data_IF_030374910488
#
_entry.id   IF_030374910488
#
_cell.length_a   1.000
_cell.length_b   1.000
_cell.length_c   1.000
_cell.angle_alpha   90.00
_cell.angle_beta   90.00
_cell.angle_gamma   90.00
#
_symmetry.space_group_name_H-M   'P 1'
#
loop_
_entity.id
_entity.type
_entity.pdbx_description
1 polymer ?
#
# COMPACT_ATOMS: atom_id res chain seq x y z
N UNK A 1 5.85 -0.67 29.89
CA UNK A 1 5.68 -1.38 28.52
C UNK A 1 5.26 -2.71 28.59
N UNK A 2 4.74 -3.09 27.91
CA UNK A 2 4.58 -5.08 27.53
C UNK A 2 5.76 -5.82 27.21
N UNK A 3 5.81 -6.38 27.98
CA UNK A 3 7.54 -7.38 27.96
C UNK A 3 7.80 -8.22 26.51
N UNK A 4 6.22 -8.35 25.97
CA UNK A 4 6.57 -8.84 24.82
C UNK A 4 6.79 -7.61 23.74
N UNK A 5 6.33 -6.96 23.65
CA UNK A 5 6.76 -5.32 23.23
C UNK A 5 8.27 -4.82 23.43
N UNK A 6 9.03 -4.95 24.48
CA UNK A 6 10.11 -4.95 25.02
C UNK A 6 11.07 -6.36 24.23
N UNK A 7 10.94 -7.31 24.14
CA UNK A 7 11.76 -8.44 23.54
C UNK A 7 11.55 -8.41 22.03
N UNK A 8 10.24 -7.63 21.07
CA UNK A 8 10.02 -7.53 19.74
C UNK A 8 11.10 -6.63 19.18
N UNK A 9 10.81 -5.32 20.23
CA UNK A 9 12.05 -4.17 19.77
C UNK A 9 13.77 -4.77 19.83
N UNK A 10 13.94 -5.06 20.66
CA UNK A 10 15.57 -5.91 21.21
C UNK A 10 15.48 -6.88 20.09
N UNK A 11 14.87 -7.78 19.62
CA UNK A 11 15.31 -8.37 18.30
C UNK A 11 15.22 -7.70 17.42
N UNK A 12 14.43 -6.95 16.85
CA UNK A 12 14.50 -5.30 15.70
C UNK A 12 16.25 -4.89 15.81
N UNK A 13 16.24 -4.77 17.19
CA UNK A 13 17.75 -4.13 17.18
C UNK A 13 19.11 -4.84 17.10
N UNK A 14 18.57 -6.27 17.27
CA UNK A 14 20.07 -6.98 16.67
C UNK A 14 20.22 -7.56 15.25
N UNK A 15 18.89 -6.83 14.51
CA UNK A 15 19.29 -7.45 13.13
C UNK A 15 19.36 -5.67 12.39
N UNK A 16 19.62 -4.79 13.15
CA UNK A 16 20.43 -3.19 12.78
C UNK A 16 19.32 -2.64 12.16
N UNK A 17 17.62 -2.57 13.06
CA UNK A 17 16.48 -1.72 13.03
C UNK A 17 16.36 -1.23 13.96
N UNK A 18 16.99 -0.13 14.35
CA UNK A 18 16.81 0.81 15.08
C UNK A 18 15.40 1.85 15.15
N UNK A 19 15.24 2.25 14.12
CA UNK A 19 13.77 3.20 13.35
C UNK A 19 13.59 2.85 12.35
N UNK A 20 12.38 2.41 12.21
CA UNK A 20 11.33 2.78 11.18
C UNK A 20 11.10 3.62 10.31
N UNK A 21 11.85 4.79 10.45
CA UNK A 21 11.65 5.73 9.22
C UNK A 21 12.48 5.77 8.24
N UNK A 22 13.68 4.67 8.43
CA UNK A 22 14.11 4.26 6.63
C UNK A 22 13.86 3.85 5.99
N UNK A 23 14.75 4.00 4.17
CA UNK A 23 14.40 2.90 3.73
C UNK A 23 14.37 1.10 3.82
N UNK A 24 14.02 0.14 3.29
CA UNK A 24 13.43 -0.89 3.95
C UNK A 24 15.40 -1.25 3.39
N UNK A 25 15.41 -2.12 4.38
CA UNK A 25 17.11 -2.74 4.83
C UNK A 25 17.12 -3.64 3.76
N UNK A 26 18.37 -4.25 3.30
CA UNK A 26 18.21 -5.87 2.87
C UNK A 26 17.56 -6.89 3.35
N UNK A 27 18.10 -6.73 4.62
CA UNK A 27 17.60 -7.49 6.04
C UNK A 27 16.02 -8.03 5.95
N UNK A 28 15.27 -6.70 5.69
CA UNK A 28 14.08 -6.95 5.45
C UNK A 28 13.37 -7.10 3.88
N UNK A 29 14.53 -7.03 3.22
CA UNK A 29 13.72 -7.70 1.72
C UNK A 29 14.04 -8.84 1.70
N UNK A 30 14.60 -9.42 2.27
CA UNK A 30 15.34 -10.66 2.29
C UNK A 30 14.10 -12.01 3.15
N UNK A 31 13.78 -11.24 4.25
CA UNK A 31 12.58 -11.51 4.80
C UNK A 31 11.16 -11.81 4.76
N UNK A 32 10.76 -10.38 3.41
CA UNK A 32 10.09 -9.94 2.46
C UNK A 32 9.39 -10.99 1.48
N UNK A 33 11.10 -12.04 0.60
CA UNK A 33 11.34 -13.27 -0.02
C UNK A 33 10.62 -14.22 0.69
N UNK A 34 10.74 -14.74 1.61
CA UNK A 34 10.07 -16.07 2.06
C UNK A 34 8.77 -15.65 2.84
N UNK A 35 8.14 -14.86 2.33
CA UNK A 35 6.86 -14.57 2.72
C UNK A 35 5.76 -13.91 1.25
N UNK A 36 4.66 -13.81 1.33
CA UNK A 36 3.58 -13.30 0.33
C UNK A 36 2.88 -11.94 1.13
N UNK A 37 3.53 -10.58 1.56
CA UNK A 37 2.89 -9.30 1.38
C UNK A 37 2.61 -8.70 0.71
N UNK A 38 1.74 -7.77 1.47
CA UNK A 38 1.09 -6.50 0.05
C UNK A 38 2.16 -5.81 -0.52
N UNK A 39 2.21 -5.36 -1.78
CA UNK A 39 3.07 -4.13 -2.14
C UNK A 39 3.31 -3.22 -1.27
N UNK A 40 2.44 -2.41 -0.50
CA UNK A 40 2.58 -1.47 0.10
C UNK A 40 2.35 -1.59 1.76
N UNK A 41 2.72 -2.36 2.31
CA UNK A 41 2.96 -2.71 3.85
C UNK A 41 3.78 -4.17 4.36
N UNK A 42 4.45 -3.74 5.54
CA UNK A 42 5.06 -5.42 6.10
C UNK A 42 4.22 -6.60 5.82
N UNK A 43 5.02 -7.71 6.05
CA UNK A 43 4.45 -9.07 6.12
C UNK A 43 3.74 -8.85 7.94
N UNK A 44 4.22 -8.26 8.58
CA UNK A 44 3.61 -8.20 10.21
C UNK A 44 3.91 -6.57 10.74
N UNK A 45 3.39 -6.32 11.02
CA UNK A 45 2.73 -5.33 11.50
C UNK A 45 2.47 -5.30 13.15
N UNK A 46 3.55 -5.19 13.91
CA UNK A 46 3.62 -5.27 15.42
C UNK A 46 1.63 -4.88 15.49
N UNK A 47 1.29 -5.28 16.35
CA UNK A 47 -0.01 -5.17 17.16
C UNK A 47 -1.10 -5.05 15.96
N UNK A 48 -1.02 -6.04 15.08
CA UNK A 48 -2.29 -6.12 14.03
C UNK A 48 -3.06 -7.60 14.00
N UNK A 49 -2.37 -8.71 14.95
CA UNK A 49 -3.07 -9.45 15.43
C UNK A 49 -3.56 -9.23 17.08
N UNK A 50 -3.30 -7.85 17.43
CA UNK A 50 -3.90 -7.40 18.47
C UNK A 50 -5.38 -7.29 18.38
N UNK A 51 -6.42 -8.34 19.29
CA UNK A 51 -7.84 -7.98 19.31
C UNK A 51 -7.97 -7.16 19.77
N UNK A 52 -8.07 -5.97 19.45
CA UNK A 52 -8.41 -4.38 19.94
C UNK A 52 -8.69 -3.69 18.64
N UNK A 53 -10.29 -2.85 19.13
CA UNK A 53 -10.55 -2.14 18.08
C UNK A 53 -9.46 -0.88 18.01
N UNK A 54 -9.42 -0.16 16.70
CA UNK A 54 -8.72 1.06 16.46
C UNK A 54 -8.44 1.99 17.64
N UNK A 55 -8.15 1.90 18.59
CA UNK A 55 -7.68 2.73 19.44
C UNK A 55 -7.69 4.55 19.04
N UNK A 56 -9.05 4.97 18.52
CA UNK A 56 -9.18 6.28 18.36
C UNK A 56 -9.29 7.49 19.25
N UNK A 57 -8.76 8.41 19.58
CA UNK A 57 -8.80 9.77 20.12
C UNK A 57 -10.04 9.94 20.26
N UNK A 58 -10.83 10.91 21.17
CA UNK A 58 -11.76 11.58 20.84
C UNK A 58 -12.13 11.99 19.68
N UNK A 59 -11.49 13.26 19.18
CA UNK A 59 -11.32 13.62 18.02
C UNK A 59 -11.58 12.89 16.68
N UNK A 60 -10.96 11.99 16.78
CA UNK A 60 -10.86 11.17 15.66
C UNK A 60 -12.45 10.34 16.07
N UNK A 61 -12.78 10.24 16.83
CA UNK A 61 -14.57 9.26 16.92
C UNK A 61 -15.18 10.23 16.58
N UNK A 62 -15.40 11.73 17.00
CA UNK A 62 -16.16 12.90 16.97
C UNK A 62 -16.09 13.25 15.45
N UNK A 63 -15.12 13.02 14.59
CA UNK A 63 -15.04 13.46 13.10
C UNK A 63 -15.84 11.94 12.45
N UNK A 64 -15.65 10.68 13.09
CA UNK A 64 -16.00 9.60 12.42
C UNK A 64 -17.35 9.81 11.98
N UNK A 65 -18.28 10.64 13.37
CA UNK A 65 -19.23 10.35 13.66
C UNK A 65 -20.01 11.51 12.74
N UNK A 66 -18.96 12.68 12.46
CA UNK A 66 -19.41 14.21 11.59
C UNK A 66 -20.33 14.73 12.52
N UNK A 67 -20.15 15.08 13.95
CA UNK A 67 -20.50 15.82 14.40
C UNK A 67 -20.09 16.79 14.69
N UNK A 68 -19.71 18.39 14.31
CA UNK A 68 -19.02 19.57 14.26
C UNK A 68 -19.22 19.79 15.61
N UNK A 69 -20.33 20.31 16.54
CA UNK A 69 -20.55 20.56 17.91
C UNK A 69 -19.55 19.72 19.15
N UNK A 70 -19.56 18.51 19.15
CA UNK A 70 -19.13 17.75 19.80
C UNK A 70 -17.55 17.81 19.36
N UNK A 71 -17.34 17.68 17.91
CA UNK A 71 -15.93 18.10 17.90
C UNK A 71 -15.22 19.60 18.34
N UNK A 72 -15.87 20.30 18.16
CA UNK A 72 -15.58 21.65 18.38
C UNK A 72 -15.31 22.06 20.62
N UNK A 73 -16.64 21.24 21.06
CA UNK A 73 -16.24 20.81 21.97
C UNK A 73 -15.04 20.20 22.61
N UNK A 74 -14.67 19.36 22.51
CA UNK A 74 -13.72 18.24 22.44
C UNK A 74 -12.10 19.48 22.14
N UNK A 75 -12.45 19.96 21.01
CA UNK A 75 -11.17 20.95 20.50
C UNK A 75 -11.22 22.11 22.12
N UNK A 76 -12.41 22.76 21.92
CA UNK A 76 -12.12 23.75 22.95
C UNK A 76 -12.02 23.31 24.60
N UNK A 77 -12.05 22.27 24.94
CA UNK A 77 -11.49 21.42 26.36
C UNK A 77 -10.22 20.89 26.27
N UNK A 78 -9.83 21.24 25.18
CA UNK A 78 -8.17 21.51 25.41
C UNK A 78 -7.70 19.68 24.69
N UNK A 79 -8.43 19.14 23.74
CA UNK A 79 -8.03 17.68 23.60
C UNK A 79 -6.71 18.24 22.45
N UNK A 80 -5.95 16.95 22.70
CA UNK A 80 -4.51 17.03 21.50
C UNK A 80 -4.70 17.13 20.19
N UNK A 81 -4.29 18.00 19.62
CA UNK A 81 -4.24 17.92 18.25
C UNK A 81 -2.73 18.39 17.69
N UNK A 82 -2.11 19.11 18.26
CA UNK A 82 -0.60 19.21 17.66
C UNK A 82 -0.09 18.57 16.43
N UNK A 83 0.31 17.82 16.48
CA UNK A 83 0.29 16.92 15.42
C UNK A 83 0.13 16.71 14.22
N UNK A 84 -1.71 17.03 14.11
CA UNK A 84 -2.38 16.92 12.70
C UNK A 84 -2.63 18.84 12.31
N UNK A 85 -2.54 19.01 12.94
CA UNK A 85 -2.32 20.80 12.68
C UNK A 85 -0.83 21.26 11.96
N UNK A 86 -0.12 20.79 12.94
CA UNK A 86 1.70 21.03 12.30
C UNK A 86 1.85 20.73 10.78
N UNK A 87 1.96 21.95 10.12
CA UNK A 87 2.45 21.88 8.86
C UNK A 87 3.85 21.17 8.82
N UNK A 88 3.72 19.52 8.65
CA UNK A 88 4.84 18.74 8.48
C UNK A 88 5.94 19.27 8.08
N UNK A 89 7.00 19.73 8.40
CA UNK A 89 8.11 20.40 7.77
C UNK A 89 8.96 19.60 6.86
N UNK A 90 9.21 19.92 5.72
CA UNK A 90 10.34 19.29 4.85
C UNK A 90 11.69 18.44 5.52
N UNK A 91 12.06 18.39 6.85
CA UNK A 91 12.63 17.82 7.12
C UNK A 91 13.21 16.60 7.51
N UNK A 92 13.73 15.84 6.31
CA UNK A 92 14.31 14.20 6.79
C UNK A 92 14.86 13.90 7.63
N UNK A 93 15.25 14.76 9.08
CA UNK A 93 15.61 14.58 10.69
C UNK A 93 14.73 14.77 11.51
N UNK A 94 13.76 14.37 11.98
CA UNK A 94 13.48 14.48 12.86
C UNK A 94 13.58 12.91 13.65
N UNK A 95 14.78 13.39 14.24
CA UNK A 95 14.97 12.11 15.01
C UNK A 95 14.48 12.45 16.46
N UNK A 96 13.38 11.89 16.90
CA UNK A 96 11.96 11.85 17.41
C UNK A 96 12.69 11.32 18.99
N UNK A 97 13.13 12.22 19.65
CA UNK A 97 13.20 12.16 21.02
C UNK A 97 12.17 11.48 21.72
N UNK A 98 12.45 10.38 22.45
CA UNK A 98 11.25 9.68 23.12
C UNK A 98 10.16 10.22 24.21
N UNK A 99 10.87 11.56 24.80
CA UNK A 99 10.07 12.04 25.72
C UNK A 99 9.11 12.96 25.87
N UNK A 100 8.79 13.27 24.54
CA UNK A 100 7.94 13.89 24.36
C UNK A 100 6.27 14.13 23.34
N UNK A 101 5.95 12.91 23.40
CA UNK A 101 5.32 12.38 22.11
C UNK A 101 3.44 12.65 22.97
N UNK A 102 3.34 13.77 22.15
CA UNK A 102 1.79 13.60 22.10
C UNK A 102 0.80 12.90 22.10
N UNK A 103 -0.73 12.92 22.80
CA UNK A 103 -1.79 11.74 21.98
C UNK A 103 -1.79 11.56 20.23
N UNK A 104 -1.88 12.91 19.83
CA UNK A 104 -2.33 12.81 18.63
C UNK A 104 -0.84 12.10 17.97
N UNK A 105 0.46 12.47 18.25
CA UNK A 105 2.22 11.85 17.54
C UNK A 105 1.57 10.37 17.81
N UNK A 106 1.15 9.61 18.79
CA UNK A 106 1.26 8.32 19.10
C UNK A 106 -0.31 7.58 18.06
N UNK A 107 -0.70 8.65 17.17
CA UNK A 107 -2.20 8.07 16.67
C UNK A 107 -1.75 7.50 15.31
N UNK A 108 -2.29 6.41 15.01
CA UNK A 108 -2.41 5.52 13.40
C UNK A 108 -3.44 6.49 12.39
N UNK A 109 -3.60 7.58 12.90
CA UNK A 109 -4.67 8.07 12.28
C UNK A 109 -4.97 9.53 12.67
N UNK A 110 -6.23 10.50 11.58
CA UNK A 110 -6.32 11.94 12.20
C UNK A 110 -7.56 11.93 11.95
N UNK A 111 -7.96 12.91 12.61
CA UNK A 111 -9.53 13.43 12.45
C UNK A 111 -10.22 13.16 11.08
N UNK A 112 -9.04 13.77 9.97
CA UNK A 112 -9.24 13.54 8.44
C UNK A 112 -9.10 12.09 7.72
N UNK A 113 -8.78 11.58 8.04
CA UNK A 113 -8.52 10.28 7.97
C UNK A 113 -9.85 9.55 8.17
N UNK A 114 -10.63 10.14 9.53
CA UNK A 114 -11.29 9.16 10.23
C UNK A 114 -13.22 9.98 9.45
N UNK A 115 -13.12 11.19 9.17
CA UNK A 115 -13.99 11.90 8.13
C UNK A 115 -14.79 11.06 6.90
N UNK A 116 -13.14 11.36 5.76
CA UNK A 116 -13.04 10.38 4.85
C UNK A 116 -13.95 9.40 5.33
N UNK A 117 -13.12 7.99 6.02
CA UNK A 117 -13.38 6.91 5.77
C UNK A 117 -15.04 6.85 6.25
N UNK A 118 -15.68 7.55 6.94
CA UNK A 118 -17.36 8.05 6.93
C UNK A 118 -18.01 8.68 5.96
N UNK A 119 -17.24 8.96 5.19
CA UNK A 119 -17.86 9.78 3.89
C UNK A 119 -18.32 11.25 4.36
N UNK A 120 -17.59 11.85 6.08
CA UNK A 120 -18.60 12.91 6.65
C UNK A 120 -17.79 14.40 5.60
N UNK A 121 -18.43 14.81 4.65
CA UNK A 121 -17.33 16.25 3.80
C UNK A 121 -17.97 17.23 4.72
N UNK A 122 -19.07 17.68 5.49
CA UNK A 122 -18.72 18.85 6.40
C UNK A 122 -18.21 18.57 7.17
N UNK A 123 -17.46 17.79 7.77
CA UNK A 123 -16.74 17.39 9.12
C UNK A 123 -15.26 17.53 8.38
N UNK A 124 -15.22 17.16 7.22
CA UNK A 124 -13.75 17.71 6.27
C UNK A 124 -13.43 18.60 5.95
N UNK A 125 -14.50 19.39 5.15
CA UNK A 125 -14.70 20.89 4.93
C UNK A 125 -14.05 21.98 6.45
N UNK A 126 -14.48 21.23 7.67
CA UNK A 126 -14.28 22.19 8.61
C UNK A 126 -13.28 21.57 9.39
N UNK A 127 -12.66 20.62 9.30
CA UNK A 127 -11.49 20.39 9.67
C UNK A 127 -10.44 21.03 8.71
N UNK A 128 -10.39 20.62 7.56
CA UNK A 128 -9.40 21.44 6.49
C UNK A 128 -9.40 23.02 6.65
N UNK A 129 -10.71 23.55 6.44
CA UNK A 129 -10.59 25.19 6.44
C UNK A 129 -11.27 26.00 7.89
N UNK A 130 -11.56 25.51 8.81
CA UNK A 130 -11.55 25.88 9.98
C UNK A 130 -10.74 25.77 11.21
N UNK A 131 -10.27 24.21 11.01
CA UNK A 131 -9.59 23.45 12.45
C UNK A 131 -8.05 23.83 11.25
N UNK A 132 -7.38 23.61 10.62
CA UNK A 132 -6.38 24.15 10.15
C UNK A 132 -5.76 22.47 10.24
N UNK A 133 -6.33 21.60 10.30
CA UNK A 133 -5.59 20.27 9.74
C UNK A 133 -5.21 20.18 8.17
N UNK A 134 -3.59 19.34 8.52
CA UNK A 134 -3.33 18.97 7.33
C UNK A 134 -3.79 18.15 6.59
N UNK A 135 -4.25 18.16 5.14
CA UNK A 135 -4.65 17.44 4.39
C UNK A 135 -3.50 16.43 3.69
N UNK A 136 -2.05 16.63 3.97
CA UNK A 136 -0.73 16.06 4.09
C UNK A 136 -0.51 14.77 5.14
N UNK A 137 -1.56 15.09 6.28
CA UNK A 137 -0.77 14.09 7.38
C UNK A 137 -0.35 12.92 7.21
N UNK A 138 0.70 12.59 7.66
CA UNK A 138 1.43 11.28 7.96
C UNK A 138 1.57 10.54 8.85
N UNK A 139 0.86 9.61 9.79
CA UNK A 139 0.60 9.02 10.95
C UNK A 139 2.17 8.60 11.19
N UNK A 140 2.53 8.40 12.67
CA UNK A 140 4.24 8.68 12.53
C UNK A 140 4.07 7.42 13.42
N UNK A 141 3.11 7.14 14.51
CA UNK A 141 3.33 6.05 15.30
C UNK A 141 3.36 4.25 14.45
N UNK A 142 2.65 4.42 13.33
CA UNK A 142 2.91 3.23 11.97
C UNK A 142 3.32 3.35 10.90
N UNK A 143 4.68 3.84 10.75
CA UNK A 143 4.96 4.36 9.54
C UNK A 143 5.29 3.77 8.26
N UNK A 144 4.90 1.91 8.47
CA UNK A 144 4.83 1.18 7.36
C UNK A 144 3.59 0.85 7.13
N UNK A 145 2.38 1.54 7.71
CA UNK A 145 0.80 1.55 7.21
C UNK A 145 0.32 2.70 6.66
N UNK A 146 1.53 3.85 7.19
CA UNK A 146 1.17 6.06 7.41
C UNK A 146 0.78 5.70 5.62
N UNK A 147 -0.54 6.02 5.69
CA UNK A 147 -0.81 6.45 4.46
C UNK A 147 -1.48 8.22 4.35
N UNK A 148 -0.81 9.04 3.38
CA UNK A 148 -2.04 10.42 3.41
C UNK A 148 -2.84 10.45 3.03
N UNK A 149 -4.01 11.20 3.31
CA UNK A 149 -5.47 10.97 3.19
C UNK A 149 -6.00 10.73 2.15
N UNK A 150 -5.17 11.38 1.03
CA UNK A 150 -5.34 11.31 -0.45
C UNK A 150 -4.95 9.41 -0.92
N UNK A 151 -3.88 8.74 -0.29
CA UNK A 151 -3.59 7.76 -0.73
C UNK A 151 -4.82 6.40 0.32
N UNK A 152 -4.75 7.46 1.58
CA UNK A 152 -5.51 6.55 2.71
C UNK A 152 -7.47 6.30 1.78
N UNK A 153 -7.86 7.42 1.51
CA UNK A 153 -9.11 7.58 0.73
C UNK A 153 -9.17 6.22 -0.78
N UNK A 154 -8.22 6.44 -1.40
CA UNK A 154 -8.10 5.13 -2.45
C UNK A 154 -7.77 4.05 -1.99
N UNK A 155 -7.13 3.72 -0.73
CA UNK A 155 -6.56 2.47 -0.28
C UNK A 155 -7.63 1.56 0.56
N UNK A 156 -7.71 2.48 1.52
CA UNK A 156 -9.05 2.59 2.75
C UNK A 156 -10.36 2.12 2.44
N UNK A 157 -11.00 3.39 2.01
CA UNK A 157 -12.23 3.51 1.75
C UNK A 157 -12.82 2.89 0.65
N UNK A 158 -14.71 2.88 1.05
CA UNK A 158 -15.40 2.28 -0.35
C UNK A 158 -15.54 3.36 -1.24
N UNK A 159 -15.25 3.00 -1.79
CA UNK A 159 -15.13 4.26 -3.41
C UNK A 159 -16.77 4.16 -3.81
N UNK A 160 -17.04 3.23 -3.71
CA UNK A 160 -18.88 3.20 -4.03
C UNK A 160 -19.74 3.79 -3.04
N UNK A 161 -19.42 4.67 -1.73
CA UNK A 161 -19.91 5.61 -0.91
C UNK A 161 -19.98 6.89 -1.53
N UNK A 162 -20.86 7.37 -1.73
CA UNK A 162 -21.46 9.22 -2.50
C UNK A 162 -20.37 9.60 -1.91
N UNK A 163 -20.38 9.55 -0.39
CA UNK A 163 -19.60 10.59 0.78
C UNK A 163 -18.42 10.35 0.57
N UNK A 164 -17.80 9.44 0.56
CA UNK A 164 -16.38 9.30 0.31
C UNK A 164 -15.92 9.71 -1.38
N UNK A 165 -16.85 9.78 -2.25
CA UNK A 165 -16.77 10.28 -3.42
C UNK A 165 -16.05 11.70 -3.41
N UNK A 166 -17.33 12.74 -2.24
CA UNK A 166 -17.24 13.63 -2.27
C UNK A 166 -15.79 14.04 -1.84
N UNK A 167 -15.49 13.98 -0.68
CA UNK A 167 -14.29 13.95 0.33
C UNK A 167 -13.36 13.60 -0.76
N UNK A 168 -13.21 12.83 -1.37
CA UNK A 168 -11.89 12.84 -2.56
C UNK A 168 -11.53 14.20 -3.56
N UNK A 169 -12.83 14.43 -3.87
CA UNK A 169 -13.41 15.87 -4.97
C UNK A 169 -12.54 16.74 -4.21
N UNK A 170 -12.77 17.26 -2.96
CA UNK A 170 -12.86 17.49 -2.02
C UNK A 170 -11.12 18.45 -1.25
N UNK A 171 -11.04 17.12 -1.15
CA UNK A 171 -9.69 17.00 -1.18
C UNK A 171 -8.86 17.13 -1.84
N UNK A 172 -8.84 16.78 -3.17
CA UNK A 172 -8.19 17.35 -4.92
C UNK A 172 -8.18 18.17 -5.04
N UNK A 173 -9.47 19.47 -4.81
CA UNK A 173 -9.55 20.99 -4.82
C UNK A 173 -8.75 21.39 -3.84
N UNK A 174 -8.38 20.53 -2.69
CA UNK A 174 -7.73 21.44 -1.74
C UNK A 174 -6.08 22.20 -1.98
N UNK A 175 -5.88 23.99 -2.01
CA UNK A 175 -4.53 24.43 -2.44
C UNK A 175 -3.32 23.80 -1.95
N UNK A 176 -3.85 23.29 -0.75
CA UNK A 176 -2.41 22.90 0.02
C UNK A 176 -1.87 21.26 -0.10
N UNK A 177 -2.68 20.52 -1.06
CA UNK A 177 -2.79 19.48 -1.27
C UNK A 177 -1.45 18.85 -2.14
N UNK A 178 -0.88 18.16 -1.46
CA UNK A 178 0.33 17.56 -1.95
C UNK A 178 -0.12 16.39 -2.28
N UNK A 179 -0.50 16.13 -4.14
CA UNK A 179 -0.91 15.02 -4.51
C UNK A 179 0.55 13.59 -4.61
N UNK A 180 1.49 14.44 -4.63
CA UNK A 180 2.46 13.33 -5.32
C UNK A 180 2.98 12.66 -3.73
N UNK A 181 2.77 13.23 -2.50
CA UNK A 181 3.23 12.60 -1.02
C UNK A 181 2.81 11.14 -1.17
N UNK A 182 4.44 10.34 -0.86
CA UNK A 182 4.08 8.90 -0.50
C UNK A 182 4.16 8.33 0.30
N UNK A 183 4.34 7.54 0.75
CA UNK A 183 3.68 6.67 2.10
C UNK A 183 5.80 6.37 2.54
N UNK A 184 6.12 6.58 3.76
CA UNK A 184 7.58 6.78 3.99
C UNK A 184 8.52 6.02 4.06
N UNK A 185 7.99 4.63 4.10
CA UNK A 185 8.37 3.54 4.22
C UNK A 185 8.67 2.46 2.62
N UNK A 186 6.96 2.64 2.32
CA UNK A 186 7.24 1.62 0.68
C UNK A 186 7.36 2.82 -0.44
N UNK A 187 7.37 3.75 -0.04
CA UNK A 187 7.50 5.01 -1.17
C UNK A 187 6.38 5.22 -2.16
N UNK A 188 5.38 4.53 -1.51
CA UNK A 188 3.88 4.52 -2.35
C UNK A 188 3.30 5.83 -2.99
N UNK A 189 3.41 5.62 -4.21
CA UNK A 189 2.28 6.50 -4.45
C UNK A 189 0.48 6.46 -4.65
N UNK A 190 0.08 7.38 -4.43
CA UNK A 190 -1.78 7.08 -4.50
C UNK A 190 -1.79 6.46 -5.76
N UNK A 191 -0.93 7.09 -7.12
CA UNK A 191 -1.30 6.03 -8.02
C UNK A 191 -1.26 4.31 -8.14
N UNK A 192 0.01 3.79 -7.63
CA UNK A 192 0.13 2.61 -7.11
C UNK A 192 -1.28 2.33 -6.33
N UNK A 193 -1.90 2.73 -5.94
CA UNK A 193 -3.13 2.33 -5.20
C UNK A 193 -4.70 2.04 -6.14
N UNK A 194 -4.43 3.22 -6.92
CA UNK A 194 -5.38 3.24 -8.06
C UNK A 194 -5.51 2.40 -8.90
N UNK A 195 -4.10 1.82 -9.31
CA UNK A 195 -3.64 0.57 -10.30
C UNK A 195 -4.14 -0.47 -9.83
N UNK A 196 -3.75 -0.83 -8.35
CA UNK A 196 -4.23 -1.83 -7.63
C UNK A 196 -5.82 -2.51 -7.68
N UNK A 197 -6.49 -0.90 -8.29
CA UNK A 197 -8.26 -1.70 -8.08
C UNK A 197 -8.56 -2.15 -9.57
N UNK A 198 -7.74 -2.27 -10.14
CA UNK A 198 -7.92 -2.15 -11.94
C UNK A 198 -8.93 -1.67 -12.33
N UNK A 199 -9.34 -0.26 -11.82
CA UNK A 199 -9.99 0.50 -12.30
C UNK A 199 -9.29 1.93 -13.02
N UNK A 200 -9.06 1.44 -14.52
CA UNK A 200 -8.82 2.03 -16.07
C UNK A 200 -9.38 3.87 -15.61
N UNK A 201 -10.65 3.75 -15.16
CA UNK A 201 -11.55 5.07 -14.87
C UNK A 201 -11.25 6.15 -13.86
N UNK A 202 -10.72 5.18 -12.78
CA UNK A 202 -10.32 6.18 -11.73
C UNK A 202 -8.96 6.40 -11.72
N UNK A 203 -8.01 5.72 -12.32
CA UNK A 203 -6.81 6.14 -12.36
C UNK A 203 -6.43 7.03 -13.47
N UNK A 204 -7.32 6.94 -14.67
CA UNK A 204 -6.87 7.91 -15.22
C UNK A 204 -7.60 9.49 -14.76
N UNK A 205 -8.64 9.62 -14.03
CA UNK A 205 -9.12 10.39 -13.15
C UNK A 205 -8.25 11.15 -12.32
N UNK A 206 -7.59 10.59 -11.79
CA UNK A 206 -6.28 10.69 -10.95
C UNK A 206 -5.09 11.11 -11.43
N UNK A 207 -4.50 10.41 -12.21
CA UNK A 207 -3.82 10.83 -13.20
C UNK A 207 -4.06 12.26 -13.67
N UNK A 208 -5.31 12.76 -14.08
CA UNK A 208 -5.21 14.12 -14.97
C UNK A 208 -5.50 15.08 -14.04
N UNK A 209 -5.47 15.02 -12.58
CA UNK A 209 -5.66 15.76 -11.42
C UNK A 209 -4.44 15.82 -10.75
N UNK A 210 -3.51 15.45 -11.04
CA UNK A 210 -1.72 15.06 -10.84
C UNK A 210 -0.73 15.44 -11.39
N UNK A 211 -0.22 16.76 -11.19
CA UNK A 211 0.76 17.25 -11.93
C UNK A 211 2.03 15.97 -12.48
N UNK A 212 2.50 15.88 -13.84
CA UNK A 212 3.40 14.87 -13.97
C UNK A 212 2.88 13.46 -14.38
N UNK A 213 1.08 13.60 -14.58
CA UNK A 213 -0.05 12.64 -14.52
C UNK A 213 0.93 11.29 -14.34
N UNK A 214 0.42 9.93 -14.98
CA UNK A 214 1.53 8.85 -14.76
C UNK A 214 2.51 8.33 -14.48
N UNK A 215 3.04 9.66 -15.12
CA UNK A 215 4.55 9.65 -14.99
C UNK A 215 5.51 9.88 -13.53
N UNK A 216 4.27 10.44 -12.91
CA UNK A 216 4.85 11.04 -11.15
C UNK A 216 4.59 10.05 -10.64
N UNK A 217 3.96 8.55 -10.71
CA UNK A 217 3.90 7.10 -9.65
C UNK A 217 5.10 7.22 -9.66
N UNK A 218 6.72 7.29 -10.48
CA UNK A 218 8.07 6.40 -10.21
C UNK A 218 7.72 5.18 -10.08
N UNK A 219 8.40 4.48 -9.17
CA UNK A 219 8.53 3.01 -8.74
C UNK A 219 8.45 3.22 -6.94
N UNK A 220 7.84 2.26 -6.51
CA UNK A 220 8.03 1.87 -5.26
C UNK A 220 9.17 1.57 -4.74
N UNK A 221 9.83 1.79 -3.09
CA UNK A 221 11.00 1.31 -2.47
C UNK A 221 10.99 -0.45 -3.08
N UNK A 222 10.33 -1.40 -3.52
CA UNK A 222 10.18 -2.28 -3.99
C UNK A 222 10.69 -2.37 -5.72
N UNK A 223 10.67 -1.41 -6.19
CA UNK A 223 11.05 -0.97 -7.25
C UNK A 223 9.73 -1.21 -8.09
N UNK A 224 8.18 -1.73 -7.60
CA UNK A 224 7.06 -1.91 -8.44
C UNK A 224 6.68 -0.46 -8.99
N UNK A 225 6.96 -0.31 -10.64
CA UNK A 225 6.46 0.54 -11.94
C UNK A 225 4.82 0.14 -11.20
N UNK A 226 3.79 0.94 -12.08
CA UNK A 226 2.30 1.18 -12.33
C UNK A 226 2.28 -0.39 -12.82
N UNK A 227 2.73 -1.01 -13.91
CA UNK A 227 2.82 -2.07 -14.51
C UNK A 227 3.10 -3.34 -13.87
N UNK A 228 3.77 -3.11 -13.04
CA UNK A 228 4.17 -4.27 -12.05
C UNK A 228 2.72 -4.95 -10.89
N UNK A 229 2.42 -3.66 -10.81
CA UNK A 229 0.89 -3.38 -9.72
C UNK A 229 -0.38 -4.14 -10.35
N UNK A 230 -0.03 -3.44 -12.02
CA UNK A 230 -1.06 -4.12 -12.29
C UNK A 230 -1.35 -5.37 -12.98
N UNK A 231 0.21 -6.00 -12.77
CA UNK A 231 0.23 -7.45 -13.09
C UNK A 231 0.29 -8.81 -11.69
N UNK A 232 0.57 -7.89 -10.81
CA UNK A 232 0.33 -8.69 -9.32
C UNK A 232 -0.93 -9.06 -9.23
N UNK A 233 -0.57 -10.31 -8.72
CA UNK A 233 -1.98 -10.96 -8.65
C UNK A 233 -2.67 -10.34 -6.52
N UNK A 234 -3.65 -10.66 -7.20
CA UNK A 234 -4.74 -10.20 -5.77
C UNK A 234 -4.50 -10.67 -4.49
N UNK A 235 -4.07 -11.89 -4.49
CA UNK A 235 -3.78 -12.87 -3.36
C UNK A 235 -2.95 -13.88 -3.52
N UNK A 236 -2.49 -14.28 -2.96
CA UNK A 236 -1.53 -15.89 -2.94
C UNK A 236 -2.24 -16.81 -3.69
N UNK A 237 -3.57 -16.84 -3.32
CA UNK A 237 -4.59 -17.89 -4.31
C UNK A 237 -4.50 -18.02 -5.46
N UNK A 238 -4.23 -16.73 -6.29
CA UNK A 238 -4.26 -16.88 -7.63
C UNK A 238 -3.01 -17.20 -7.95
N UNK A 239 -1.98 -17.43 -7.24
CA UNK A 239 -0.55 -18.40 -8.00
C UNK A 239 -0.41 -19.36 -8.41
N UNK A 240 -0.34 -20.21 -8.89
CA UNK A 240 0.28 -21.47 -8.98
C UNK A 240 1.45 -22.12 -7.99
N UNK A 241 1.00 -22.11 -6.76
CA UNK A 241 2.04 -22.16 -5.83
C UNK A 241 2.36 -23.55 -5.81
N UNK A 242 1.83 -24.84 -6.73
CA UNK A 242 2.26 -26.06 -6.78
C UNK A 242 3.48 -25.61 -7.93
N UNK A 243 3.23 -25.31 -8.54
CA UNK A 243 4.67 -24.42 -9.64
C UNK A 243 5.68 -24.20 -8.49
N UNK A 244 7.19 -24.89 -8.16
CA UNK A 244 8.52 -24.55 -7.61
C UNK A 244 8.23 -22.96 -7.98
N UNK A 245 8.61 -22.98 -9.47
CA UNK A 245 9.51 -21.78 -9.77
C UNK A 245 8.57 -20.84 -9.66
N UNK A 246 7.21 -21.02 -9.69
CA UNK A 246 6.22 -19.80 -9.29
C UNK A 246 6.29 -19.53 -7.44
N UNK A 247 6.63 -20.37 -6.96
CA UNK A 247 6.30 -20.17 -5.58
C UNK A 247 7.49 -19.58 -5.19
N UNK A 248 9.01 -19.31 -6.01
CA UNK A 248 9.96 -18.98 -5.90
C UNK A 248 10.24 -17.21 -6.59
N UNK A 249 9.19 -17.58 -7.26
CA UNK A 249 9.66 -16.28 -8.37
C UNK A 249 8.26 -14.76 -7.39
N UNK A 250 7.06 -15.25 -7.33
CA UNK A 250 5.85 -14.58 -6.94
C UNK A 250 5.97 -14.39 -5.75
N UNK A 251 6.04 -12.86 -4.80
CA UNK A 251 6.31 -12.71 -3.43
C UNK A 251 5.57 -11.86 -3.07
N UNK A 252 4.64 -10.92 -4.10
CA UNK A 252 3.47 -9.95 -3.52
C UNK A 252 2.27 -9.79 -4.69
N UNK A 253 1.61 -9.50 -3.11
CA UNK A 253 -0.12 -9.58 -3.53
C UNK A 253 -0.16 -8.11 -3.91
N UNK A 254 -1.39 -7.36 -5.14
CA UNK A 254 -1.63 -5.98 -5.01
C UNK A 254 -3.21 -5.65 -4.07
N UNK A 255 -3.19 -6.72 -3.20
CA UNK A 255 -4.89 -5.99 -2.82
C UNK A 255 -4.61 -5.40 -1.63
N UNK A 256 -5.79 -4.64 -1.62
CA UNK A 256 -5.82 -3.45 -0.17
C UNK A 256 -6.54 -3.50 0.98
N UNK A 257 -7.04 -5.22 1.03
CA UNK A 257 -7.91 -5.56 1.92
C UNK A 257 -7.15 -5.71 3.21
N UNK A 258 -7.33 -4.69 4.42
CA UNK A 258 -6.47 -4.33 4.97
C UNK A 258 -6.83 -6.19 6.35
N UNK A 259 -7.90 -6.48 6.11
CA UNK A 259 -8.11 -8.07 7.00
C UNK A 259 -7.35 -9.21 6.17
N UNK A 260 -7.02 -8.52 4.79
CA UNK A 260 -6.19 -10.08 3.91
C UNK A 260 -4.88 -10.13 4.81
N UNK A 261 -5.08 -11.61 5.14
CA UNK A 261 -3.56 -11.91 5.92
C UNK A 261 -3.20 -13.51 5.27
N UNK A 262 -2.14 -13.15 4.45
CA UNK A 262 -1.58 -14.38 3.89
C UNK A 262 -0.93 -15.63 4.36
N UNK A 263 -0.83 -15.60 5.58
CA UNK A 263 -0.91 -16.77 6.64
C UNK A 263 -1.58 -16.28 8.11
N UNK A 264 -2.74 -17.63 7.74
CA UNK A 264 -2.92 -17.66 9.69
C UNK A 264 -2.90 -17.69 10.51
N UNK A 265 -1.13 -17.59 10.68
CA UNK A 265 -0.50 -17.83 11.97
C UNK A 265 0.58 -16.50 11.44
N UNK A 266 1.02 -15.64 13.01
CA UNK A 266 1.82 -14.44 12.34
C UNK A 266 3.07 -14.47 11.63
N UNK A 267 3.35 -13.88 10.54
CA UNK A 267 4.65 -14.37 10.32
C UNK A 267 6.24 -13.70 11.41
N UNK A 268 6.73 -14.20 11.55
CA UNK A 268 7.33 -14.04 12.94
C UNK A 268 8.53 -13.13 12.63
N UNK A 269 8.96 -12.27 13.35
CA UNK A 269 10.09 -11.54 13.94
C UNK A 269 10.98 -12.25 14.74
N UNK A 270 9.99 -12.96 15.51
CA UNK A 270 10.41 -13.87 16.92
C UNK A 270 10.49 -15.27 17.02
N UNK A 271 10.23 -16.22 16.09
CA UNK A 271 9.50 -17.83 16.46
C UNK A 271 9.89 -18.09 15.63
N UNK A 272 11.23 -19.26 15.45
CA UNK A 272 11.21 -20.62 14.36
C UNK A 272 9.84 -21.17 14.07
N UNK A 273 9.27 -21.59 13.24
CA UNK A 273 8.36 -22.49 13.12
C UNK A 273 8.89 -23.75 12.35
N UNK A 274 8.23 -24.57 12.18
CA UNK A 274 8.40 -26.16 11.22
C UNK A 274 7.20 -25.71 10.15
N UNK A 275 7.38 -26.77 9.36
CA UNK A 275 6.78 -26.41 7.84
C UNK A 275 5.37 -26.30 7.98
N UNK A 276 4.85 -25.56 6.87
CA UNK A 276 3.55 -24.72 7.09
C UNK A 276 2.35 -26.20 7.18
N UNK A 277 1.32 -26.24 8.10
CA UNK A 277 0.24 -27.19 8.16
C UNK A 277 -0.36 -27.24 7.05
N UNK A 278 -0.66 -28.37 6.64
CA UNK A 278 -1.48 -28.73 5.75
C UNK A 278 -2.68 -28.22 5.65
N UNK A 279 -2.85 -27.35 5.05
CA UNK A 279 -4.23 -26.51 4.38
C UNK A 279 -3.88 -25.13 3.45
N UNK A 280 -3.02 -25.63 2.29
CA UNK A 280 -3.00 -24.59 1.58
C UNK A 280 -4.51 -24.05 0.92
N UNK A 281 -4.53 -22.80 0.88
CA UNK A 281 -6.04 -22.33 0.38
C UNK A 281 -6.25 -23.01 -1.28
N UNK A 282 -7.35 -23.61 -1.82
CA UNK A 282 -7.27 -24.30 -2.84
C UNK A 282 -7.19 -22.99 -3.81
N UNK A 283 -6.43 -23.14 -5.18
CA UNK A 283 -6.53 -22.30 -5.78
C UNK A 283 -7.50 -21.45 -6.71
N UNK A 284 -7.80 -20.22 -6.39
CA UNK A 284 -8.72 -19.27 -6.93
C UNK A 284 -8.77 -18.76 -8.19
N UNK A 285 -9.21 -19.16 -9.44
CA UNK A 285 -8.53 -18.27 -10.67
C UNK A 285 -9.39 -16.85 -10.56
N UNK A 286 -9.10 -15.83 -11.43
CA UNK A 286 -9.31 -14.81 -11.29
C UNK A 286 -11.31 -14.70 -11.84
N UNK A 287 -11.98 -13.94 -11.45
CA UNK A 287 -13.16 -14.14 -12.41
C UNK A 287 -12.93 -13.24 -13.52
N UNK A 288 -13.89 -13.97 -14.14
CA UNK A 288 -14.06 -13.29 -16.07
C UNK A 288 -13.93 -11.34 -15.87
N UNK A 289 -14.92 -10.87 -14.59
CA UNK A 289 -14.98 -9.63 -13.95
C UNK A 289 -13.42 -8.95 -13.53
N UNK A 290 -12.86 -9.59 -13.32
CA UNK A 290 -11.23 -8.86 -12.62
C UNK A 290 -10.01 -9.60 -13.37
N UNK A 291 -10.23 -10.75 -14.65
CA UNK A 291 -9.68 -10.73 -15.61
C UNK A 291 -10.01 -9.40 -16.73
N UNK A 292 -11.17 -9.00 -17.02
CA UNK A 292 -11.63 -7.99 -18.25
C UNK A 292 -10.44 -6.44 -17.29
N UNK A 293 -11.02 -6.32 -16.07
CA UNK A 293 -10.60 -5.39 -15.22
C UNK A 293 -8.83 -5.01 -15.53
N UNK A 294 -8.25 -5.99 -14.94
CA UNK A 294 -6.45 -6.12 -15.17
C UNK A 294 -6.56 -6.33 -16.72
N UNK A 295 -6.68 -6.28 -17.33
CA UNK A 295 -6.65 -6.47 -19.32
C UNK A 295 -6.70 -5.20 -19.43
N UNK A 296 -7.83 -4.21 -19.07
CA UNK A 296 -8.15 -3.04 -19.33
C UNK A 296 -7.21 -1.84 -18.75
N UNK A 297 -6.64 -2.42 -17.52
CA UNK A 297 -5.79 -1.06 -17.16
C UNK A 297 -4.85 -1.27 -17.62
N UNK A 298 -4.12 -2.72 -18.17
CA UNK A 298 -2.66 -2.97 -18.61
C UNK A 298 -2.76 -2.33 -19.76
N UNK A 299 -3.67 -2.40 -20.41
CA UNK A 299 -4.11 -1.91 -22.21
C UNK A 299 -3.99 -0.33 -21.90
N UNK A 300 -4.64 0.36 -20.88
CA UNK A 300 -4.19 1.32 -20.66
C UNK A 300 -3.23 2.21 -20.26
N UNK A 301 -2.54 1.38 -19.39
CA UNK A 301 -1.02 1.35 -19.20
C UNK A 301 -0.13 1.36 -20.66
N UNK A 302 -0.55 0.68 -21.38
CA UNK A 302 0.74 0.69 -22.79
C UNK A 302 0.03 1.02 -23.90
N UNK A 303 -0.93 1.98 -23.73
CA UNK A 303 -1.65 2.89 -24.58
C UNK A 303 -0.70 4.20 -24.05
N UNK A 304 -0.39 4.78 -22.77
CA UNK A 304 0.07 5.73 -22.53
C UNK A 304 1.69 6.12 -23.21
N UNK A 305 2.18 4.46 -23.24
CA UNK A 305 3.64 4.87 -24.50
C UNK A 305 4.62 4.89 -23.70
N UNK A 306 4.51 5.42 -22.71
CA UNK A 306 5.67 6.06 -21.14
C UNK A 306 6.30 4.49 -20.38
N UNK A 307 5.49 3.29 -20.67
CA UNK A 307 6.02 2.19 -20.05
C UNK A 307 7.24 1.23 -20.36
N UNK A 308 8.12 1.03 -19.44
CA UNK A 308 9.48 0.24 -19.54
C UNK A 308 9.08 -1.35 -19.19
N UNK A 309 8.72 -2.31 -20.40
CA UNK A 309 8.59 -3.59 -19.80
C UNK A 309 9.58 -4.40 -19.21
N UNK A 310 10.67 -3.61 -19.81
CA UNK A 310 11.84 -4.46 -19.15
C UNK A 310 12.25 -3.66 -17.54
N UNK A 311 11.62 -3.17 -17.02
CA UNK A 311 11.95 -2.62 -15.38
C UNK A 311 11.61 -3.92 -14.68
N UNK A 312 13.18 -4.15 -13.58
CA UNK A 312 12.90 -5.07 -13.30
C UNK A 312 12.25 -4.57 -11.38
N UNK A 313 11.93 -5.08 -10.59
CA UNK A 313 11.56 -4.85 -8.91
C UNK A 313 13.15 -5.28 -8.64
N UNK A 314 13.05 -5.34 -7.16
CA UNK A 314 13.95 -5.53 -6.54
C UNK A 314 14.46 -7.20 -5.95
N UNK A 315 13.43 -7.79 -6.61
CA UNK A 315 13.71 -9.64 -6.40
C UNK A 315 14.42 -9.59 -8.52
N UNK A 316 14.55 -8.82 -9.54
CA UNK A 316 14.53 -9.08 -10.57
C UNK A 316 13.52 -9.49 -11.41
N UNK A 317 12.18 -9.28 -10.60
CA UNK A 317 11.16 -9.79 -11.15
C UNK A 317 10.63 -8.40 -12.01
N UNK A 318 10.20 -8.64 -13.35
CA UNK A 318 9.62 -7.58 -14.61
C UNK A 318 8.39 -8.16 -14.29
N UNK A 319 7.72 -7.14 -14.81
CA UNK A 319 5.31 -7.46 -14.82
C UNK A 319 5.31 -8.67 -15.45
N UNK A 320 6.16 -9.15 -16.55
CA UNK A 320 5.57 -10.56 -17.26
C UNK A 320 6.03 -11.60 -16.39
N UNK A 321 6.88 -11.39 -15.42
CA UNK A 321 6.86 -12.74 -14.17
C UNK A 321 5.93 -12.89 -13.48
N UNK A 322 5.30 -11.99 -13.06
CA UNK A 322 3.95 -11.61 -12.46
C UNK A 322 2.57 -12.34 -12.99
N UNK A 323 2.41 -11.40 -14.47
CA UNK A 323 1.80 -12.32 -15.53
C UNK A 323 1.29 -13.84 -15.52
N UNK A 324 2.96 -14.04 -15.80
CA UNK A 324 3.17 -15.17 -15.93
C UNK A 324 2.91 -16.42 -14.34
N UNK A 325 3.07 -16.18 -13.50
CA UNK A 325 2.70 -17.11 -12.16
C UNK A 325 1.39 -16.85 -11.52
N UNK A 326 0.44 -15.88 -12.50
CA UNK A 326 -0.90 -16.19 -12.04
C UNK A 326 -1.78 -16.75 -12.63
N UNK A 327 -2.73 -17.49 -12.06
CA UNK A 327 -3.74 -18.36 -12.62
C UNK A 327 -4.43 -17.88 -14.07
N UNK A 328 -4.92 -18.44 -14.86
CA UNK A 328 -6.05 -18.06 -15.54
C UNK A 328 -5.31 -16.11 -16.32
N UNK A 329 -4.76 -15.59 -16.52
CA UNK A 329 -4.09 -14.72 -17.03
C UNK A 329 -4.79 -14.67 -18.62
N UNK A 330 -4.68 -13.61 -19.39
CA UNK A 330 -5.01 -13.27 -20.28
C UNK A 330 -4.00 -13.67 -21.56
N UNK A 331 -4.17 -14.39 -22.58
CA UNK A 331 -2.91 -14.71 -23.30
C UNK A 331 -2.59 -13.44 -24.38
N UNK A 332 -3.48 -13.10 -24.45
CA UNK A 332 -3.88 -11.64 -25.64
C UNK A 332 -2.62 -10.46 -24.50
N UNK A 333 -3.03 -10.29 -23.14
CA UNK A 333 -2.01 -9.39 -22.21
C UNK A 333 -0.83 -9.67 -22.79
N UNK A 334 -0.88 -11.52 -22.35
CA UNK A 334 0.81 -11.71 -22.32
C UNK A 334 1.48 -10.75 -23.91
N UNK A 335 0.87 -11.60 -25.02
CA UNK A 335 1.32 -11.64 -26.40
C UNK A 335 1.30 -9.92 -26.51
N UNK A 336 0.77 -9.37 -26.12
CA UNK A 336 0.75 -7.47 -26.09
C UNK A 336 1.65 -7.01 -25.38
N UNK A 337 1.97 -7.45 -24.03
CA UNK A 337 3.17 -6.78 -23.76
C UNK A 337 4.78 -7.41 -23.99
N UNK A 338 4.57 -8.85 -25.15
CA UNK A 338 5.73 -9.23 -25.47
C UNK A 338 5.96 -8.75 -26.67
N UNK A 339 4.87 -8.02 -27.41
CA UNK A 339 4.86 -7.44 -28.91
C UNK A 339 5.28 -5.47 -28.05
N UNK A 340 5.18 -5.21 -27.32
CA UNK A 340 6.17 -4.31 -26.86
C UNK A 340 7.53 -3.85 -26.66
N UNK A 341 7.77 -2.35 -26.60
CA UNK A 341 9.71 -2.48 -27.04
C UNK A 341 10.57 -3.29 -25.81
N UNK A 342 11.28 -4.68 -26.12
CA UNK A 342 11.46 -5.38 -25.06
C UNK A 342 11.10 -6.06 -24.55
N UNK A 343 9.71 -6.17 -24.53
CA UNK A 343 8.87 -7.46 -24.36
C UNK A 343 9.27 -8.82 -24.40
N UNK A 344 9.22 -9.49 -25.79
CA UNK A 344 9.85 -10.38 -26.28
C UNK A 344 10.95 -11.04 -25.80
N UNK A 345 12.37 -9.76 -25.57
CA UNK A 345 13.80 -10.16 -25.14
C UNK A 345 13.50 -10.29 -23.63
N UNK A 346 12.76 -9.76 -22.91
CA UNK A 346 12.40 -10.17 -21.51
C UNK A 346 11.54 -10.86 -21.15
N UNK A 347 11.13 -11.61 -22.14
CA UNK A 347 10.02 -12.81 -22.19
C UNK A 347 11.07 -13.90 -21.82
N UNK A 348 12.03 -13.95 -22.69
CA UNK A 348 12.96 -15.23 -23.38
C UNK A 348 14.11 -14.84 -22.52
N UNK A 349 14.36 -13.78 -21.68
CA UNK A 349 16.41 -13.93 -21.12
C UNK A 349 15.88 -13.13 -19.90
N UNK A 350 14.97 -12.16 -19.50
CA UNK A 350 15.54 -11.72 -18.42
C UNK A 350 15.06 -12.63 -17.02
N UNK A 351 15.98 -12.80 -15.80
CA UNK A 351 15.87 -13.60 -14.76
C UNK A 351 16.12 -12.92 -13.49
N UNK A 352 15.14 -13.28 -13.07
CA UNK A 352 14.95 -12.90 -11.59
C UNK A 352 15.85 -13.26 -10.81
N UNK A 353 16.48 -12.91 -9.31
CA UNK A 353 16.88 -13.57 -8.60
C UNK A 353 17.35 -15.18 -8.40
N UNK A 354 16.28 -15.64 -8.68
CA UNK A 354 16.44 -17.01 -9.11
C UNK A 354 17.09 -17.72 -10.10
N UNK A 355 17.43 -16.68 -10.71
CA UNK A 355 18.06 -17.18 -12.34
C UNK A 355 16.61 -18.00 -13.12
N UNK A 356 15.20 -17.50 -13.34
CA UNK A 356 14.21 -17.95 -13.89
C UNK A 356 13.48 -16.90 -14.63
N UNK A 357 13.11 -17.21 -15.88
CA UNK A 357 12.66 -16.53 -16.45
C UNK A 357 11.47 -16.33 -16.82
N UNK A 358 10.44 -15.34 -16.96
CA UNK A 358 8.62 -15.26 -17.50
C UNK A 358 8.15 -16.50 -18.35
N UNK A 359 9.00 -16.98 -19.48
CA UNK A 359 8.96 -17.96 -20.26
C UNK A 359 8.88 -19.13 -19.36
N UNK A 360 9.48 -19.55 -18.63
CA UNK A 360 9.90 -20.77 -17.85
C UNK A 360 8.32 -20.81 -16.90
N UNK A 361 8.50 -19.55 -16.11
CA UNK A 361 7.27 -19.53 -15.25
C UNK A 361 5.93 -19.88 -16.20
N UNK A 362 5.54 -19.03 -17.20
CA UNK A 362 4.55 -19.68 -17.75
C UNK A 362 4.50 -21.23 -18.71
N UNK A 363 5.63 -22.24 -19.23
CA UNK A 363 5.70 -23.23 -19.46
C UNK A 363 5.76 -24.44 -18.49
N UNK A 364 5.20 -24.22 -17.45
CA UNK A 364 5.44 -25.55 -15.99
C UNK A 364 3.89 -25.24 -15.65
#
# INVERSE_FOLDING_TARGET
MCDRRALVLEQAQTKGISQQLCPLTQTELDERLHGFPRFWTELNLPGQRLRMDRALTGLEVAAKIGSLEIFDILRAAGADESAWVELTLDNEEDQVQEASYSVSTLSTSSPVHEAIEAGNQSMLRHLLSSCGYSPNYLPRAAPTISLPPLSYIIARCDLSNSGVQRCLVDLLSHPQLKPNLRTPIFNVHVLHFATAHHDPDLLSWLAASISGGLGSAGTTALGHTLLHIASLPLTSNQTALNNPDVADSIHCARTLDSKWFPHGMPSPLHIQFPKPLEGSPKPQPLTDSQKQAQNATIRFLLEWGRIDVRAEDVDGNTALHYLAGTINVSEDIVEMLRRADGGEETWENATNCHGITPRQIWCR
#
